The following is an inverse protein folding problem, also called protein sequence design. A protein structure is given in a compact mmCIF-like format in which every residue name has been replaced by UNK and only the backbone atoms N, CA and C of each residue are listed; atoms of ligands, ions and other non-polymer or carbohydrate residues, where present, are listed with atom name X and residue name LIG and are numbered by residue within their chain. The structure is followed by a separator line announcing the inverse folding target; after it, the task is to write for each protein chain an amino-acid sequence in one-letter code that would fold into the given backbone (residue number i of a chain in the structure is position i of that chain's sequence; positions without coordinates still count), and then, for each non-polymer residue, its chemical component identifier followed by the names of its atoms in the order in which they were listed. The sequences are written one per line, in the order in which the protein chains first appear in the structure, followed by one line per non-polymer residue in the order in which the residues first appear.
data_IF_787590679427
#
_entry.id   IF_787590679427
#
_cell.length_a   1.000
_cell.length_b   1.000
_cell.length_c   1.000
_cell.angle_alpha   90.00
_cell.angle_beta   90.00
_cell.angle_gamma   90.00
#
_symmetry.space_group_name_H-M   'P 1'
#
loop_
_entity.id
_entity.type
_entity.pdbx_description
1 polymer ?
#
# COMPACT_ATOMS: atom_id res chain seq x y z
N UNK A 1 17.47 -22.25 9.62
CA UNK A 1 17.42 -21.24 8.43
C UNK A 1 16.39 -21.13 7.40
N UNK A 2 15.27 -20.58 7.55
CA UNK A 2 14.69 -20.21 6.18
C UNK A 2 15.20 -19.70 5.51
N UNK A 3 15.64 -20.19 4.36
CA UNK A 3 16.12 -19.56 2.77
C UNK A 3 14.83 -18.24 2.58
N UNK A 4 15.84 -16.93 2.10
CA UNK A 4 14.71 -15.88 1.54
C UNK A 4 13.84 -16.58 0.75
N UNK A 5 12.66 -16.79 0.55
CA UNK A 5 11.59 -16.56 -0.60
C UNK A 5 12.36 -16.53 -1.78
N UNK A 6 12.43 -16.73 -2.65
CA UNK A 6 13.39 -16.84 -3.90
C UNK A 6 12.54 -15.49 -4.79
N UNK A 7 12.98 -13.83 -5.19
CA UNK A 7 13.01 -12.98 -5.45
C UNK A 7 12.52 -13.33 -6.85
N UNK A 8 11.16 -13.17 -7.10
CA UNK A 8 10.05 -13.15 -7.87
C UNK A 8 10.43 -11.84 -9.12
N UNK A 9 10.75 -11.89 -10.13
CA UNK A 9 10.86 -10.54 -11.31
C UNK A 9 10.00 -10.75 -12.26
N UNK A 10 9.05 -10.32 -12.87
CA UNK A 10 8.27 -10.22 -13.58
C UNK A 10 8.41 -9.17 -14.68
N UNK A 11 8.54 -9.47 -15.67
CA UNK A 11 8.94 -8.40 -16.81
C UNK A 11 7.85 -7.93 -18.33
N UNK A 12 7.18 -6.88 -18.40
CA UNK A 12 6.36 -6.60 -18.76
C UNK A 12 6.59 -5.91 -20.14
N UNK A 13 5.86 -6.02 -20.92
CA UNK A 13 6.05 -5.18 -22.62
C UNK A 13 5.67 -3.91 -22.25
N UNK A 14 4.77 -3.36 -21.53
CA UNK A 14 4.01 -2.67 -21.42
C UNK A 14 3.34 -2.14 -19.98
N UNK A 15 2.83 -0.80 -19.83
CA UNK A 15 2.60 -0.55 -19.14
C UNK A 15 1.05 -0.95 -18.50
N UNK A 16 0.34 -0.98 -19.34
CA UNK A 16 -1.13 -1.89 -19.58
C UNK A 16 -0.74 -3.25 -19.22
N UNK A 17 -0.47 -3.78 -19.75
CA UNK A 17 0.10 -5.67 -19.38
C UNK A 17 0.09 -5.67 -17.90
N UNK A 18 1.66 -4.66 -17.27
CA UNK A 18 1.90 -4.30 -15.79
C UNK A 18 0.47 -4.12 -14.99
N UNK A 19 -0.63 -2.95 -15.32
CA UNK A 19 -1.10 -3.25 -14.77
C UNK A 19 -2.35 -4.10 -14.72
N UNK A 20 -2.83 -4.69 -15.42
CA UNK A 20 -3.48 -5.90 -14.99
C UNK A 20 -3.19 -7.05 -15.15
N UNK A 21 -1.67 -7.56 -15.27
CA UNK A 21 -0.95 -8.35 -14.02
C UNK A 21 -0.75 -8.24 -12.67
N UNK A 22 -0.32 -6.65 -12.25
CA UNK A 22 -0.47 -6.08 -11.39
C UNK A 22 -1.88 -6.43 -10.49
N UNK A 23 -3.19 -5.88 -10.87
CA UNK A 23 -4.27 -6.50 -10.10
C UNK A 23 -4.76 -7.70 -10.05
N UNK A 24 -4.49 -8.21 -11.10
CA UNK A 24 -4.82 -9.89 -11.24
C UNK A 24 -3.84 -10.52 -9.73
N UNK A 25 -2.85 -10.37 -9.57
CA UNK A 25 -1.68 -10.55 -8.18
C UNK A 25 -2.41 -10.24 -7.39
N UNK A 26 -3.22 -8.71 -6.66
CA UNK A 26 -3.80 -8.26 -6.25
C UNK A 26 -4.79 -9.16 -5.60
N UNK A 27 -5.79 -9.45 -6.66
CA UNK A 27 -6.96 -10.13 -6.36
C UNK A 27 -6.78 -11.42 -6.11
N UNK A 28 -5.58 -12.13 -6.54
CA UNK A 28 -5.20 -13.78 -6.32
C UNK A 28 -4.95 -13.74 -5.23
N UNK A 29 -4.49 -12.88 -4.59
CA UNK A 29 -3.72 -12.69 -3.24
C UNK A 29 -4.81 -12.36 -1.91
N UNK A 30 -5.39 -11.71 -2.41
CA UNK A 30 -7.00 -11.27 -1.56
C UNK A 30 -7.38 -12.51 -1.45
N UNK A 31 -8.03 -13.53 -2.48
CA UNK A 31 -8.90 -14.55 -2.49
C UNK A 31 -8.49 -15.46 -1.63
N UNK A 32 -6.92 -15.94 -1.89
CA UNK A 32 -6.35 -16.94 -1.13
C UNK A 32 -6.11 -16.42 0.39
N UNK A 33 -5.90 -15.30 0.50
CA UNK A 33 -5.99 -14.78 2.05
C UNK A 33 -7.33 -15.03 2.45
N UNK A 34 -8.57 -14.57 1.63
CA UNK A 34 -9.69 -14.96 2.65
C UNK A 34 -10.67 -15.53 1.98
N UNK A 35 -9.82 -16.58 2.25
CA UNK A 35 -10.52 -18.36 2.27
C UNK A 35 -10.86 -18.74 3.47
N UNK A 36 -9.71 -18.15 4.44
CA UNK A 36 -10.36 -18.57 5.85
C UNK A 36 -11.80 -17.45 6.49
N UNK A 37 -12.22 -18.49 7.44
CA UNK A 37 -13.25 -17.75 7.71
C UNK A 37 -12.95 -16.20 8.32
N UNK A 38 -12.35 -15.62 9.15
CA UNK A 38 -11.56 -14.37 9.66
C UNK A 38 -10.76 -13.94 9.33
N UNK A 39 -9.95 -14.27 8.18
CA UNK A 39 -9.20 -13.74 7.69
C UNK A 39 -9.35 -11.85 7.23
N UNK A 40 -8.16 -11.49 7.40
CA UNK A 40 -8.11 -9.77 6.76
C UNK A 40 -7.42 -9.84 5.43
N UNK A 41 -7.44 -9.11 4.80
CA UNK A 41 -6.66 -9.10 3.29
C UNK A 41 -6.27 -7.57 3.55
N UNK A 42 -4.89 -7.15 4.09
CA UNK A 42 -4.22 -5.74 4.02
C UNK A 42 -3.35 -5.23 2.72
N UNK A 43 -3.63 -4.14 2.27
CA UNK A 43 -2.61 -3.55 0.49
C UNK A 43 -2.40 -2.51 0.83
N UNK A 44 -0.78 -2.51 1.19
CA UNK A 44 -0.09 -0.94 0.91
C UNK A 44 -0.15 -0.85 -0.66
N UNK A 45 -0.32 0.69 -0.10
CA UNK A 45 -0.69 1.81 -1.56
C UNK A 45 0.79 2.63 -1.64
N UNK A 46 1.59 2.77 -2.67
CA UNK A 46 2.21 3.82 -3.28
C UNK A 46 1.37 4.50 -4.10
N UNK A 47 2.02 5.74 -3.93
CA UNK A 47 1.41 6.66 -4.96
C UNK A 47 1.97 7.22 -6.43
N UNK A 48 1.48 7.88 -7.09
CA UNK A 48 2.45 8.09 -8.66
C UNK A 48 1.85 7.57 -9.90
N UNK A 49 2.44 6.94 -10.67
CA UNK A 49 1.58 6.01 -11.67
C UNK A 49 0.45 4.83 -11.06
N UNK A 50 1.16 4.16 -10.06
CA UNK A 50 0.33 3.50 -9.74
C UNK A 50 -1.34 3.71 -9.03
N UNK A 51 -1.31 4.73 -8.88
CA UNK A 51 -2.46 5.05 -8.70
C UNK A 51 -3.83 4.74 -9.94
N UNK A 52 -3.44 5.41 -11.07
CA UNK A 52 -4.10 5.61 -12.11
C UNK A 52 -3.80 4.02 -12.85
N UNK A 53 -3.22 3.49 -12.42
CA UNK A 53 -2.80 1.95 -13.20
C UNK A 53 -3.66 0.73 -12.28
N UNK A 54 -3.74 1.18 -10.75
CA UNK A 54 -4.87 0.46 -9.94
C UNK A 54 -5.99 0.83 -10.25
N UNK A 55 -6.21 2.10 -10.48
CA UNK A 55 -7.88 2.77 -10.58
C UNK A 55 -8.22 2.27 -11.96
N UNK A 56 -7.39 2.21 -12.92
CA UNK A 56 -8.27 1.48 -13.56
C UNK A 56 -8.20 0.32 -14.06
N UNK A 57 -7.25 -1.06 -13.59
CA UNK A 57 -7.49 -2.60 -13.62
C UNK A 57 -7.98 -3.37 -12.77
N UNK A 58 -7.83 -2.52 -11.34
CA UNK A 58 -8.40 -3.24 -10.35
C UNK A 58 -10.15 -3.54 -10.14
N UNK A 59 -10.74 -2.26 -10.38
CA UNK A 59 -11.70 -3.18 -10.54
C UNK A 59 -12.51 -4.25 -10.92
N UNK A 60 -12.04 -4.32 -12.10
CA UNK A 60 -12.50 -5.18 -13.12
C UNK A 60 -11.73 -6.52 -12.59
N UNK A 61 -10.56 -6.41 -11.67
CA UNK A 61 -9.89 -7.64 -11.31
C UNK A 61 -10.41 -8.62 -9.96
N UNK A 62 -11.27 -7.44 -9.49
CA UNK A 62 -12.03 -7.92 -7.66
C UNK A 62 -13.10 -7.90 -7.92
N UNK A 63 -14.24 -7.25 -9.17
CA UNK A 63 -15.58 -7.84 -9.70
C UNK A 63 -16.00 -9.03 -8.82
N UNK A 64 -15.35 -10.61 -9.85
CA UNK A 64 -15.28 -11.85 -9.31
C UNK A 64 -15.45 -11.95 -8.01
N UNK A 65 -14.95 -11.46 -6.66
CA UNK A 65 -14.91 -11.92 -5.11
C UNK A 65 -15.84 -10.86 -4.60
N UNK A 66 -17.04 -9.83 -5.41
CA UNK A 66 -17.98 -9.49 -4.89
C UNK A 66 -17.55 -8.46 -3.77
N UNK A 67 -18.83 -8.07 -2.95
CA UNK A 67 -18.60 -6.68 -2.19
C UNK A 67 -18.20 -7.47 -0.66
N UNK A 68 -18.69 -8.43 -0.52
CA UNK A 68 -18.50 -9.03 0.97
C UNK A 68 -16.92 -9.65 0.92
N UNK A 69 -16.10 -9.54 0.52
CA UNK A 69 -14.45 -9.79 0.09
C UNK A 69 -13.88 -8.85 0.45
N UNK A 70 -14.41 -7.40 -0.04
CA UNK A 70 -14.19 -6.01 -0.20
C UNK A 70 -13.96 -5.57 1.31
N UNK A 71 -14.94 -5.90 1.68
CA UNK A 71 -15.65 -5.48 3.40
C UNK A 71 -14.62 -6.19 4.65
N UNK A 72 -13.55 -6.68 4.18
CA UNK A 72 -12.62 -7.57 4.81
C UNK A 72 -11.16 -6.97 4.51
N UNK A 73 -11.27 -5.74 3.45
CA UNK A 73 -9.85 -4.99 3.10
C UNK A 73 -9.53 -4.10 4.07
N UNK A 74 -8.02 -4.01 4.25
CA UNK A 74 -7.54 -2.76 4.93
C UNK A 74 -6.65 -1.93 4.46
N UNK A 75 -6.81 -1.01 3.94
CA UNK A 75 -5.67 -0.22 2.62
C UNK A 75 -4.72 0.54 3.85
N UNK A 76 -3.59 0.56 3.53
CA UNK A 76 -2.67 1.77 3.59
C UNK A 76 -2.16 2.19 2.85
N UNK A 77 -1.14 3.66 3.09
CA UNK A 77 -0.04 3.98 2.37
C UNK A 77 1.07 3.51 2.62
N UNK A 78 1.96 3.58 1.83
CA UNK A 78 3.25 3.21 2.10
C UNK A 78 4.42 4.33 2.17
N UNK A 79 3.88 5.72 1.55
CA UNK A 79 4.20 6.41 1.24
C UNK A 79 2.91 7.82 1.71
N UNK A 80 2.73 9.02 2.19
CA UNK A 80 2.22 10.10 2.28
C UNK A 80 3.26 11.85 2.38
N UNK A 81 2.51 12.47 1.59
CA UNK A 81 2.55 13.97 1.81
C UNK A 81 1.69 14.23 2.88
N UNK A 82 2.64 15.19 4.38
CA UNK A 82 1.48 16.10 5.23
C UNK A 82 0.72 17.33 4.09
N UNK A 83 0.00 17.38 3.39
CA UNK A 83 -0.91 17.94 2.73
C UNK A 83 -2.37 17.75 3.03
N UNK A 84 -3.21 18.46 3.00
CA UNK A 84 -4.70 18.50 2.88
C UNK A 84 -5.35 17.48 1.87
N UNK A 85 -6.32 16.20 2.11
CA UNK A 85 -6.62 15.62 1.25
C UNK A 85 -6.89 15.76 0.18
N UNK A 86 -7.60 17.01 -0.45
CA UNK A 86 -8.04 17.64 -1.18
C UNK A 86 -6.79 18.16 -2.03
N UNK A 87 -5.54 18.19 -1.80
CA UNK A 87 -4.56 18.26 -2.54
C UNK A 87 -3.90 17.33 -3.56
N UNK A 88 -3.38 17.32 -4.75
CA UNK A 88 -3.52 17.19 -5.61
C UNK A 88 -1.98 16.03 -5.37
N UNK A 89 -1.31 16.44 -4.62
CA UNK A 89 -0.15 15.63 -4.01
C UNK A 89 -0.60 14.63 -3.26
N UNK A 90 -1.73 14.71 -2.47
CA UNK A 90 -2.12 13.73 -1.41
C UNK A 90 -2.35 12.26 -2.40
N UNK A 91 -1.78 11.26 -1.67
CA UNK A 91 -1.65 10.07 -2.29
C UNK A 91 -3.45 9.40 -2.05
N UNK A 92 -3.87 9.46 -0.99
CA UNK A 92 -5.38 9.27 -0.49
C UNK A 92 -5.94 10.05 -1.29
N UNK A 93 -6.00 11.02 -1.39
CA UNK A 93 -6.85 12.20 -2.23
C UNK A 93 -7.01 11.72 -3.67
N UNK A 94 -6.10 11.12 -4.18
CA UNK A 94 -6.04 10.65 -5.37
C UNK A 94 -6.44 9.08 -5.32
N UNK A 95 -6.18 8.16 -4.76
CA UNK A 95 -6.90 7.33 -4.55
C UNK A 95 -8.22 7.09 -4.28
N UNK A 96 -8.37 8.21 -3.60
CA UNK A 96 -9.64 8.90 -2.82
C UNK A 96 -11.09 9.21 -4.36
N UNK A 97 -10.53 9.67 -5.30
CA UNK A 97 -11.40 10.27 -6.65
C UNK A 97 -11.27 9.09 -7.15
N UNK A 98 -9.94 8.18 -7.99
CA UNK A 98 -10.14 7.79 -8.68
C UNK A 98 -10.30 5.67 -8.74
N UNK A 99 -10.28 5.54 -7.42
CA UNK A 99 -10.59 4.17 -7.16
C UNK A 99 -11.34 4.31 -6.07
N UNK A 100 -11.45 4.30 -4.95
CA UNK A 100 -12.33 4.40 -3.58
C UNK A 100 -13.75 4.63 -3.86
N UNK A 101 -13.69 5.27 -5.24
CA UNK A 101 -15.41 5.91 -5.89
C UNK A 101 -15.82 4.84 -6.46
N UNK A 102 -15.28 3.89 -7.34
CA UNK A 102 -15.52 2.60 -8.11
C UNK A 102 -15.71 1.27 -7.06
N UNK A 103 -15.00 1.65 -6.12
CA UNK A 103 -15.18 0.06 -5.33
C UNK A 103 -15.71 0.12 -3.88
N UNK A 104 -16.49 -0.77 -3.47
CA UNK A 104 -17.44 -0.73 -2.72
C UNK A 104 -16.43 -0.78 -0.99
N UNK A 105 -15.57 -0.07 -0.88
CA UNK A 105 -14.84 -0.25 0.34
C UNK A 105 -14.80 1.21 0.83
N UNK A 106 -15.61 0.78 2.13
CA UNK A 106 -15.90 1.86 2.99
C UNK A 106 -14.41 2.90 3.55
N UNK A 107 -14.38 3.96 3.68
CA UNK A 107 -13.31 4.86 4.58
C UNK A 107 -12.69 4.59 5.53
N UNK A 108 -13.47 4.03 6.28
CA UNK A 108 -12.65 3.41 7.66
C UNK A 108 -12.00 2.09 7.46
N UNK A 109 -12.14 1.91 6.19
CA UNK A 109 -11.07 0.37 5.96
C UNK A 109 -9.85 1.16 5.11
N UNK A 110 -9.56 2.17 4.91
CA UNK A 110 -8.38 2.88 4.75
C UNK A 110 -7.47 3.64 5.64
N UNK A 111 -6.59 3.07 6.40
CA UNK A 111 -5.61 3.84 7.36
C UNK A 111 -5.00 4.91 6.10
N UNK A 112 -5.56 6.30 7.31
CA UNK A 112 -5.00 7.75 6.68
C UNK A 112 -4.19 8.57 7.85
N UNK A 113 -2.72 8.89 7.50
CA UNK A 113 -2.24 10.26 8.03
C UNK A 113 -3.11 11.11 8.85
N UNK A 114 -3.43 11.95 9.90
CA UNK A 114 -3.84 13.09 10.15
C UNK A 114 -3.04 14.31 9.24
N UNK A 115 -3.87 15.11 8.55
CA UNK A 115 -2.62 16.17 8.10
C UNK A 115 -3.11 17.28 9.02
N UNK A 116 -4.11 17.79 9.72
CA UNK A 116 -3.65 18.64 11.10
C UNK A 116 -2.83 18.39 11.84
N UNK A 117 -2.41 17.22 12.00
CA UNK A 117 -1.20 16.83 13.08
C UNK A 117 0.25 17.91 12.74
N UNK A 118 1.24 18.18 13.65
CA UNK A 118 2.53 18.16 13.31
C UNK A 118 3.14 16.67 12.92
N UNK A 119 4.50 17.14 11.66
CA UNK A 119 4.86 15.79 11.58
C UNK A 119 4.94 14.91 12.03
N UNK A 120 5.66 15.10 13.10
CA UNK A 120 6.43 14.17 14.17
C UNK A 120 4.59 13.52 14.55
N UNK A 121 3.59 14.15 15.49
CA UNK A 121 2.61 13.60 15.73
C UNK A 121 2.06 12.82 14.62
N UNK A 122 2.13 12.99 13.56
CA UNK A 122 1.34 12.44 12.06
C UNK A 122 2.00 10.98 12.19
N UNK A 123 2.92 11.18 11.74
CA UNK A 123 3.80 10.20 12.29
C UNK A 123 3.76 8.85 12.95
N UNK A 124 3.19 9.26 14.22
CA UNK A 124 3.60 8.18 15.57
C UNK A 124 1.89 7.83 15.32
N UNK A 125 0.74 9.01 15.10
CA UNK A 125 -0.68 8.43 14.97
C UNK A 125 -0.64 7.58 13.65
N UNK A 126 0.02 7.64 13.09
CA UNK A 126 -0.46 6.76 11.77
C UNK A 126 0.55 5.44 11.67
N UNK A 127 1.48 5.34 12.43
CA UNK A 127 2.55 4.35 12.65
C UNK A 127 1.59 3.37 14.10
N UNK A 128 1.02 4.05 14.72
CA UNK A 128 -0.34 3.92 15.93
C UNK A 128 -1.54 2.95 15.17
N UNK A 129 -1.42 3.41 13.77
CA UNK A 129 -3.15 3.26 13.48
C UNK A 129 -2.51 1.68 12.76
N UNK A 130 -1.40 1.60 12.33
CA UNK A 130 -1.15 0.99 11.34
C UNK A 130 -0.68 -0.76 12.39
N UNK A 131 -0.66 -0.70 12.97
CA UNK A 131 -0.12 -1.34 14.58
C UNK A 131 -1.35 -2.03 14.97
N UNK A 132 -2.49 -1.15 15.14
CA UNK A 132 -4.02 -2.06 15.75
C UNK A 132 -4.77 -2.09 14.74
N UNK A 133 -4.25 -2.00 13.18
CA UNK A 133 -5.68 -2.42 12.10
C UNK A 133 -4.76 -3.83 11.14
N UNK A 134 -3.96 -3.61 11.08
CA UNK A 134 -2.91 -4.69 10.54
C UNK A 134 -2.89 -5.83 11.01
N UNK A 135 -3.23 -7.38 10.81
CA UNK A 135 -2.42 -8.51 11.87
C UNK A 135 -1.31 -8.43 11.91
N UNK A 136 -0.57 -9.37 13.30
CA UNK A 136 0.69 -9.20 13.97
C UNK A 136 1.51 -9.77 13.22
N UNK A 137 2.55 -9.52 12.28
CA UNK A 137 3.35 -10.06 11.61
C UNK A 137 3.00 -9.44 9.96
N UNK A 138 2.58 -8.58 9.73
CA UNK A 138 2.19 -7.60 8.81
C UNK A 138 3.51 -6.67 8.37
N UNK A 139 3.53 -5.95 9.87
CA UNK A 139 5.07 -5.11 9.84
C UNK A 139 6.11 -5.64 10.52
N UNK A 140 7.27 -5.79 9.92
CA UNK A 140 8.76 -6.34 10.66
C UNK A 140 8.95 -4.93 11.32
N UNK A 141 9.01 -4.66 12.64
CA UNK A 141 9.57 -3.27 13.09
C UNK A 141 10.62 -3.03 12.78
N UNK A 142 11.42 -2.30 12.58
CA UNK A 142 12.77 -1.90 11.68
C UNK A 142 13.76 -2.00 12.98
N UNK A 143 13.06 -2.22 14.22
CA UNK A 143 14.15 -2.07 15.27
C UNK A 143 13.74 -3.22 16.04
N UNK A 144 13.89 -4.56 15.87
CA UNK A 144 14.10 -5.34 16.97
C UNK A 144 15.30 -6.45 16.50
N UNK A 145 16.54 -6.17 17.32
CA UNK A 145 17.24 -7.23 17.10
C UNK A 145 16.51 -8.52 17.88
N UNK A 146 16.18 -9.52 17.03
CA UNK A 146 15.20 -10.51 18.19
C UNK A 146 15.96 -11.70 18.57
N UNK A 147 16.14 -11.96 19.87
CA UNK A 147 16.10 -13.46 20.42
C UNK A 147 14.44 -14.01 20.22
N UNK A 148 13.98 -15.52 19.61
CA UNK A 148 13.45 -16.01 19.73
C UNK A 148 11.97 -16.05 19.70
N UNK A 149 11.34 -16.13 18.86
CA UNK A 149 9.91 -16.99 19.14
C UNK A 149 9.28 -17.47 18.12
N UNK A 150 9.09 -18.42 17.20
CA UNK A 150 8.32 -19.01 16.30
C UNK A 150 6.98 -19.15 16.34
N UNK A 151 6.71 -18.84 15.18
CA UNK A 151 5.42 -19.72 14.09
C UNK A 151 4.76 -18.90 13.44
N UNK A 152 5.04 -19.07 11.73
CA UNK A 152 4.45 -18.59 10.78
C UNK A 152 2.84 -19.28 10.77
N UNK A 153 2.28 -18.59 10.46
CA UNK A 153 1.99 -18.59 8.88
C UNK A 153 1.82 -17.64 7.53
N UNK A 154 2.02 -18.03 6.24
CA UNK A 154 2.40 -16.93 5.00
C UNK A 154 0.95 -15.49 5.49
N UNK A 155 2.02 -14.99 6.12
CA UNK A 155 1.41 -13.34 5.28
C UNK A 155 1.80 -12.99 4.21
N UNK A 156 1.16 -12.97 2.57
CA UNK A 156 1.47 -12.38 1.82
C UNK A 156 1.29 -10.93 1.76
N UNK A 157 2.00 -10.23 2.36
CA UNK A 157 2.56 -8.54 2.76
C UNK A 157 3.29 -8.30 1.23
N UNK A 158 2.68 -7.48 0.52
CA UNK A 158 3.78 -6.56 -0.46
C UNK A 158 4.35 -6.04 0.63
N UNK A 159 5.80 -6.51 0.68
CA UNK A 159 6.31 -5.10 1.49
C UNK A 159 6.49 -3.87 0.82
N UNK A 160 5.57 -2.61 1.49
CA UNK A 160 6.20 -1.57 1.10
C UNK A 160 7.97 -1.40 1.80
N UNK A 161 8.84 -0.61 0.56
CA UNK A 161 10.00 -0.34 0.53
C UNK A 161 10.13 0.99 1.35
N UNK A 162 11.10 0.90 2.39
CA UNK A 162 11.53 2.17 3.61
C UNK A 162 10.84 3.11 3.79
N UNK A 163 11.03 3.49 4.93
CA UNK A 163 10.52 4.75 5.80
C UNK A 163 10.75 6.18 5.06
N UNK A 164 10.08 7.04 4.77
CA UNK A 164 10.17 8.44 4.83
C UNK A 164 11.18 8.69 5.20
N UNK A 165 12.38 9.19 4.50
CA UNK A 165 13.19 9.73 4.92
C UNK A 165 13.38 11.66 4.56
N UNK A 166 13.32 12.48 5.17
CA UNK A 166 13.03 14.00 4.78
C UNK A 166 13.94 14.25 3.87
N UNK A 167 13.79 14.54 2.79
CA UNK A 167 14.45 15.01 1.51
C UNK A 167 14.49 16.41 1.66
N UNK A 168 15.82 16.58 2.35
CA UNK A 168 16.01 18.56 2.25
C UNK A 168 15.87 18.74 1.26
N UNK A 169 14.69 19.82 0.31
CA UNK A 169 14.93 20.16 -0.46
C UNK A 169 16.23 21.83 -0.30
N UNK A 170 17.36 21.30 -1.16
CA UNK A 170 18.11 22.61 -1.27
C UNK A 170 18.10 22.54 -2.94
N UNK A 171 17.23 23.18 -3.97
CA UNK A 171 17.73 24.64 -4.24
C UNK A 171 19.22 25.01 -4.85
N UNK A 172 19.48 24.63 -6.17
CA UNK A 172 18.99 25.48 -6.58
C UNK A 172 19.93 24.95 -8.80
N UNK A 173 19.79 25.87 -9.94
CA UNK A 173 19.85 24.85 -10.67
C UNK A 173 20.96 25.35 -11.82
N UNK A 174 20.95 24.43 -12.78
CA UNK A 174 22.60 24.72 -13.67
C UNK A 174 22.11 23.92 -14.85
N UNK A 175 21.68 24.69 -15.91
CA UNK A 175 21.65 24.34 -17.42
C UNK A 175 23.14 24.03 -17.64
N UNK A 176 23.03 22.82 -18.54
CA UNK A 176 23.76 22.73 -19.91
C UNK A 176 23.31 21.92 -21.22
N UNK A 177 22.77 22.02 -21.66
CA UNK A 177 23.12 21.87 -23.23
C UNK A 177 24.58 21.17 -23.38
N UNK A 178 24.87 20.24 -24.30
CA UNK A 178 24.41 20.02 -25.78
C UNK A 178 25.02 18.54 -26.57
N UNK A 179 24.22 18.51 -27.43
CA UNK A 179 24.80 17.13 -28.80
C UNK A 179 24.84 15.64 -28.16
#
# INVERSE_FOLDING_TARGET
MAAPAPGLISVFSSSQELGAALAQLVAQRAACCLAGARARFALGLSGGSLVSMLARELPAAVAPAGPASLARWTLGFCDERLVPFDHAESTYGLYRTHLLSRLPIPESQVITINPELPVEEAAEDYAKKLRQELPQGSLADPFEESPLRGHSPALGSLKATRPLLPRHSKGTPSRFSTC
#
